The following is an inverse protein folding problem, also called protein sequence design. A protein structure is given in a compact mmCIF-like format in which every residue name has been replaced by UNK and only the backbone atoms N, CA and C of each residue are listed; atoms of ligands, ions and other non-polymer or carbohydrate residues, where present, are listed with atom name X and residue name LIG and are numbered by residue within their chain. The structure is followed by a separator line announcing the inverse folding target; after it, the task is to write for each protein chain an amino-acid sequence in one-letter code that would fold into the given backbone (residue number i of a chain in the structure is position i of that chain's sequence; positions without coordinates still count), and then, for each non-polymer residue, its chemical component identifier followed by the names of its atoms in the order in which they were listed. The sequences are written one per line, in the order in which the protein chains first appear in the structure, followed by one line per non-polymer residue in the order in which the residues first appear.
data_IF_245574349625
#
_entry.id   IF_245574349625
#
_cell.length_a   1.000
_cell.length_b   1.000
_cell.length_c   1.000
_cell.angle_alpha   90.00
_cell.angle_beta   90.00
_cell.angle_gamma   90.00
#
_symmetry.space_group_name_H-M   'P 1'
#
loop_
_entity.id
_entity.type
_entity.pdbx_description
1 polymer ?
#
# COMPACT_ATOMS: atom_id res chain seq x y z
N UNK A 1 -41.18 5.86 17.95
CA UNK A 1 -41.47 4.23 18.00
C UNK A 1 -41.87 4.00 19.53
N UNK A 2 -42.50 4.28 20.65
CA UNK A 2 -41.96 3.94 21.84
C UNK A 2 -42.65 2.43 21.87
N UNK A 3 -41.48 2.11 23.10
CA UNK A 3 -41.53 0.38 23.49
C UNK A 3 -42.36 0.67 24.93
N UNK A 4 -43.51 0.00 24.94
CA UNK A 4 -44.27 -0.34 26.11
C UNK A 4 -43.64 -1.82 26.95
N UNK A 5 -43.43 -1.36 28.14
CA UNK A 5 -42.75 -2.40 28.95
C UNK A 5 -43.85 -2.72 29.83
N UNK A 6 -44.16 -4.08 29.72
CA UNK A 6 -45.25 -4.91 30.59
C UNK A 6 -44.63 -4.94 31.84
N UNK A 7 -44.74 -4.14 33.07
CA UNK A 7 -44.67 -5.29 34.17
C UNK A 7 -45.46 -6.45 35.15
N UNK A 8 -45.02 -7.43 35.22
CA UNK A 8 -45.91 -8.60 35.70
C UNK A 8 -45.00 -7.98 36.88
N UNK A 9 -45.85 -8.02 38.26
CA UNK A 9 -45.62 -8.20 39.40
C UNK A 9 -46.22 -9.86 39.65
N UNK A 10 -45.18 -10.64 40.33
CA UNK A 10 -45.50 -11.83 41.05
C UNK A 10 -44.62 -11.59 42.51
N UNK A 11 -45.15 -11.75 43.51
CA UNK A 11 -44.81 -11.84 44.77
C UNK A 11 -44.68 -13.07 45.21
N UNK A 12 -43.56 -13.45 45.38
CA UNK A 12 -42.81 -15.01 46.12
C UNK A 12 -41.95 -14.76 47.32
N UNK A 13 -42.09 -15.10 48.04
CA UNK A 13 -41.07 -15.21 49.31
C UNK A 13 -40.03 -15.64 49.38
N UNK A 14 -38.79 -15.38 50.58
CA UNK A 14 -37.53 -15.12 50.08
C UNK A 14 -36.85 -16.52 49.78
N UNK A 15 -36.73 -16.52 48.51
CA UNK A 15 -35.20 -18.05 48.15
C UNK A 15 -34.38 -17.51 48.45
N UNK A 16 -33.54 -17.98 48.62
CA UNK A 16 -31.70 -18.08 48.63
C UNK A 16 -31.42 -17.32 47.17
N UNK A 17 -30.53 -16.61 47.98
CA UNK A 17 -29.38 -15.82 46.60
C UNK A 17 -28.86 -16.71 45.71
N UNK A 18 -29.44 -16.95 44.44
CA UNK A 18 -28.53 -17.83 43.55
C UNK A 18 -28.13 -16.88 42.60
N UNK A 19 -26.73 -16.46 42.43
CA UNK A 19 -25.81 -15.81 41.63
C UNK A 19 -25.97 -15.83 40.28
N UNK A 20 -26.79 -15.23 39.62
CA UNK A 20 -27.04 -15.42 38.12
C UNK A 20 -26.03 -14.57 37.37
N UNK A 21 -24.96 -15.36 37.00
CA UNK A 21 -24.03 -14.65 36.37
C UNK A 21 -24.91 -14.61 34.80
N UNK A 22 -25.14 -13.49 34.55
CA UNK A 22 -25.36 -13.17 33.22
C UNK A 22 -24.17 -12.85 32.06
N UNK A 23 -23.97 -14.07 31.78
CA UNK A 23 -23.06 -13.85 30.86
C UNK A 23 -23.93 -13.12 29.23
N UNK A 24 -23.42 -12.09 29.49
CA UNK A 24 -23.58 -11.14 27.86
C UNK A 24 -23.04 -11.47 27.20
N UNK A 25 -23.11 -12.35 25.98
CA UNK A 25 -22.17 -13.31 24.68
C UNK A 25 -22.19 -11.52 23.99
N UNK A 26 -21.07 -10.67 23.93
CA UNK A 26 -21.09 -9.91 23.27
C UNK A 26 -21.00 -10.50 21.78
N UNK A 27 -21.80 -10.51 21.30
CA UNK A 27 -22.29 -10.57 19.49
C UNK A 27 -20.98 -9.95 18.82
N UNK A 28 -20.05 -10.38 18.37
CA UNK A 28 -19.01 -9.56 17.17
C UNK A 28 -20.20 -8.90 16.17
N UNK A 29 -20.23 -7.97 15.67
CA UNK A 29 -20.58 -7.72 14.89
C UNK A 29 -20.17 -8.75 13.22
N UNK A 30 -21.64 -8.53 12.79
CA UNK A 30 -21.69 -9.74 11.51
C UNK A 30 -20.54 -8.80 10.45
N UNK A 31 -19.37 -9.55 10.00
CA UNK A 31 -18.44 -9.01 9.10
C UNK A 31 -19.56 -8.69 7.34
N UNK A 32 -19.02 -7.12 7.26
CA UNK A 32 -19.58 -6.19 6.18
C UNK A 32 -19.66 -7.17 5.16
N UNK A 33 -20.85 -7.40 4.36
CA UNK A 33 -20.84 -7.74 2.91
C UNK A 33 -21.38 -7.00 2.47
N UNK A 34 -20.02 -6.76 1.10
CA UNK A 34 -19.51 -5.86 -0.16
C UNK A 34 -21.05 -6.06 -0.52
N UNK A 35 -21.67 -4.80 -1.41
CA UNK A 35 -22.80 -5.33 -2.11
C UNK A 35 -21.94 -6.06 -3.53
N UNK A 36 -23.18 -6.21 -4.54
CA UNK A 36 -22.47 -7.25 -6.05
C UNK A 36 -23.29 -6.79 -7.20
N UNK A 37 -21.97 -7.11 -7.67
CA UNK A 37 -22.17 -6.13 -9.45
C UNK A 37 -23.40 -6.79 -10.24
N UNK A 38 -24.21 -6.37 -11.22
CA UNK A 38 -25.07 -7.01 -12.14
C UNK A 38 -24.72 -8.55 -12.10
N UNK A 39 -23.49 -9.18 -12.29
CA UNK A 39 -23.50 -10.22 -12.66
C UNK A 39 -23.05 -11.40 -11.70
N UNK A 40 -23.24 -10.53 -10.66
CA UNK A 40 -22.71 -11.68 -9.47
C UNK A 40 -21.73 -11.17 -8.36
N UNK A 41 -20.52 -10.73 -9.13
CA UNK A 41 -19.34 -10.74 -8.07
C UNK A 41 -19.33 -9.31 -7.00
N UNK A 42 -18.33 -9.58 -6.53
CA UNK A 42 -18.57 -8.87 -5.38
C UNK A 42 -18.10 -7.15 -5.66
N UNK A 43 -18.78 -6.15 -5.46
CA UNK A 43 -18.41 -5.15 -6.07
C UNK A 43 -17.47 -4.26 -5.18
N UNK A 44 -16.75 -4.23 -5.86
CA UNK A 44 -15.27 -2.56 -5.67
C UNK A 44 -15.15 -1.59 -6.16
N UNK A 45 -15.74 -1.74 -7.09
CA UNK A 45 -16.15 -0.33 -8.32
C UNK A 45 -16.09 1.01 -6.93
N UNK A 46 -15.16 2.29 -7.68
CA UNK A 46 -15.32 3.70 -7.63
C UNK A 46 -14.00 3.87 -7.10
N UNK A 47 -13.88 5.23 -7.04
CA UNK A 47 -12.99 5.91 -6.56
C UNK A 47 -12.33 6.15 -5.41
N UNK A 48 -11.13 5.60 -4.69
CA UNK A 48 -10.73 5.28 -3.40
C UNK A 48 -9.23 5.75 -3.52
N UNK A 49 -9.30 6.51 -2.53
CA UNK A 49 -7.88 7.29 -1.90
C UNK A 49 -6.98 6.50 -0.59
N UNK A 50 -5.87 6.40 -0.82
CA UNK A 50 -5.06 6.11 0.42
C UNK A 50 -4.10 7.64 1.10
N UNK A 51 -4.27 8.23 0.30
CA UNK A 51 -3.71 9.69 1.68
C UNK A 51 -3.70 10.22 2.58
N UNK A 52 -4.64 9.39 3.39
CA UNK A 52 -4.39 9.00 4.93
C UNK A 52 -3.62 8.35 5.18
N UNK A 53 -2.72 7.55 4.82
CA UNK A 53 -1.55 6.74 5.31
C UNK A 53 0.14 7.43 4.88
N UNK A 54 -0.28 8.40 4.06
CA UNK A 54 1.13 8.71 3.68
C UNK A 54 2.23 8.94 4.46
N UNK A 55 1.80 9.35 5.35
CA UNK A 55 3.17 9.32 6.99
C UNK A 55 3.31 8.06 7.75
N UNK A 56 2.76 6.90 7.16
CA UNK A 56 2.37 5.83 7.97
C UNK A 56 3.82 5.09 7.60
N UNK A 57 4.91 4.32 8.40
CA UNK A 57 5.86 3.69 7.82
C UNK A 57 5.63 2.13 7.56
N UNK A 58 6.89 2.08 6.68
CA UNK A 58 6.21 0.12 5.54
C UNK A 58 6.19 -0.23 7.26
N UNK A 59 7.57 -0.32 8.20
CA UNK A 59 8.16 -1.50 8.82
C UNK A 59 7.34 -0.35 10.39
N UNK A 60 7.44 -1.68 11.02
CA UNK A 60 7.35 -1.43 12.66
C UNK A 60 8.45 -0.34 12.99
N UNK A 61 8.37 0.98 13.67
CA UNK A 61 9.00 1.97 14.23
C UNK A 61 9.88 1.41 15.81
N UNK A 62 10.60 1.76 16.50
CA UNK A 62 11.84 1.12 17.10
C UNK A 62 10.53 1.54 18.27
N UNK A 63 10.04 2.68 18.57
CA UNK A 63 9.32 3.24 19.61
C UNK A 63 8.27 2.23 20.00
N UNK A 64 7.96 1.23 18.77
CA UNK A 64 6.88 -0.10 19.12
C UNK A 64 8.08 -1.71 19.30
N UNK A 65 9.35 -1.17 19.41
CA UNK A 65 10.17 -3.07 19.49
C UNK A 65 9.50 -3.57 20.64
N UNK A 66 9.13 -5.06 20.07
CA UNK A 66 8.67 -6.06 20.53
C UNK A 66 6.85 -6.04 20.56
N UNK A 67 6.75 -5.04 20.53
CA UNK A 67 4.89 -5.26 20.16
C UNK A 67 4.30 -5.95 18.71
N UNK A 68 3.01 -6.25 19.12
CA UNK A 68 2.13 -6.65 17.79
C UNK A 68 0.96 -5.33 17.45
N UNK A 69 0.95 -5.61 16.04
CA UNK A 69 0.14 -4.86 15.95
C UNK A 69 -1.35 -4.45 16.12
N UNK A 70 -2.08 -5.87 17.07
CA UNK A 70 -3.35 -6.07 17.50
C UNK A 70 -3.09 -5.41 18.99
N UNK A 71 -1.37 -5.10 19.72
CA UNK A 71 -1.42 -4.54 20.96
C UNK A 71 -1.42 -3.17 20.87
N UNK A 72 -2.06 -2.47 19.67
CA UNK A 72 -1.63 -0.99 19.88
C UNK A 72 -3.06 -0.44 20.20
N UNK A 73 -3.07 0.38 21.19
CA UNK A 73 -4.47 0.78 21.95
C UNK A 73 -4.70 1.98 20.71
N UNK A 74 -6.08 2.31 20.56
CA UNK A 74 -6.38 3.79 19.93
C UNK A 74 -6.15 4.89 19.83
N UNK A 75 -5.88 4.80 21.88
CA UNK A 75 -5.40 6.26 22.80
C UNK A 75 -3.31 6.13 21.82
N UNK A 76 -2.42 4.96 22.04
CA UNK A 76 -2.01 5.42 21.19
C UNK A 76 -1.67 5.53 19.33
N UNK A 77 -2.74 4.97 19.05
CA UNK A 77 -2.61 5.50 17.32
C UNK A 77 -2.67 6.84 17.58
N UNK A 78 -3.77 7.56 18.25
CA UNK A 78 -3.90 8.81 18.39
C UNK A 78 -2.78 9.85 18.33
N UNK A 79 -2.11 9.40 19.57
CA UNK A 79 -0.90 10.19 20.21
C UNK A 79 0.47 9.73 18.96
N UNK A 80 0.37 8.61 18.20
CA UNK A 80 1.48 8.59 16.73
C UNK A 80 0.93 9.29 15.64
N UNK A 81 -0.25 9.33 15.34
CA UNK A 81 -1.14 10.12 14.15
C UNK A 81 -0.72 11.99 14.67
N UNK A 82 -1.28 12.19 15.68
CA UNK A 82 -0.45 14.30 16.36
C UNK A 82 0.88 14.22 15.93
N UNK A 83 1.66 13.05 16.45
CA UNK A 83 3.40 12.98 16.30
C UNK A 83 3.74 13.46 15.00
N UNK A 84 3.03 12.74 13.83
CA UNK A 84 3.44 12.25 12.33
C UNK A 84 2.88 13.88 11.72
N UNK A 85 1.71 14.46 12.77
CA UNK A 85 1.05 15.66 11.79
C UNK A 85 2.20 16.92 11.94
N UNK A 86 2.19 16.78 13.03
CA UNK A 86 3.26 17.73 13.43
C UNK A 86 5.20 17.99 12.92
N UNK A 87 5.25 16.55 12.42
CA UNK A 87 6.55 16.37 11.85
C UNK A 87 6.31 16.53 10.01
N UNK A 88 4.99 16.67 9.86
CA UNK A 88 4.23 16.80 8.23
C UNK A 88 4.97 18.24 8.90
N UNK A 89 3.58 19.16 9.64
CA UNK A 89 3.93 20.50 9.25
C UNK A 89 5.21 21.29 9.21
N UNK A 90 5.88 20.43 10.33
CA UNK A 90 7.46 21.16 10.61
C UNK A 90 8.61 20.89 9.03
N UNK A 91 8.25 19.64 8.82
CA UNK A 91 8.36 19.78 7.69
C UNK A 91 8.64 20.08 6.09
N UNK A 92 6.97 21.05 6.02
CA UNK A 92 6.22 21.50 5.16
C UNK A 92 6.93 23.04 4.88
N UNK A 93 7.42 23.52 6.33
CA UNK A 93 8.39 25.03 6.29
C UNK A 93 9.37 25.21 5.56
N UNK A 94 9.70 23.85 5.00
CA UNK A 94 11.26 24.43 4.24
C UNK A 94 10.94 23.27 2.43
N UNK A 95 9.96 22.92 2.33
CA UNK A 95 9.38 21.89 1.20
C UNK A 95 8.58 22.12 0.39
N UNK A 96 8.33 23.00 -0.82
CA UNK A 96 7.08 22.69 -1.80
C UNK A 96 6.23 24.29 -1.26
N UNK A 97 5.35 23.77 -2.41
CA UNK A 97 4.05 25.28 -2.49
C UNK A 97 3.24 24.37 -0.93
N UNK A 98 2.72 25.74 -0.45
CA UNK A 98 1.53 25.11 0.32
C UNK A 98 0.34 24.39 -0.12
N UNK A 99 -0.01 24.02 -1.29
CA UNK A 99 -1.03 23.43 -2.47
C UNK A 99 -0.50 21.97 -1.79
N UNK A 100 0.00 21.67 -1.42
CA UNK A 100 0.81 20.38 -1.10
C UNK A 100 0.00 19.53 0.57
N UNK A 101 0.02 20.81 1.41
CA UNK A 101 -0.29 20.86 2.58
C UNK A 101 -1.54 20.50 2.51
N UNK A 102 -3.08 20.67 2.24
CA UNK A 102 -4.08 20.29 2.06
C UNK A 102 -4.35 18.97 1.65
N UNK A 103 -3.37 18.07 0.96
CA UNK A 103 -3.92 16.99 0.95
C UNK A 103 -3.03 16.06 1.99
N UNK A 104 -2.35 16.07 2.97
CA UNK A 104 -1.87 15.53 3.87
C UNK A 104 -2.82 15.26 4.81
N UNK A 105 -3.55 14.59 4.90
CA UNK A 105 -4.47 14.71 6.20
C UNK A 105 -3.94 13.20 6.95
N UNK A 106 -2.92 13.18 7.39
CA UNK A 106 -2.76 12.05 8.14
C UNK A 106 -3.23 11.45 9.52
N UNK A 107 -4.08 12.54 9.81
CA UNK A 107 -4.72 12.58 11.15
C UNK A 107 -5.88 11.64 10.86
N UNK A 108 -5.69 10.86 9.90
CA UNK A 108 -6.96 9.67 9.64
C UNK A 108 -6.02 8.53 9.49
N UNK A 109 -4.81 8.48 9.71
CA UNK A 109 -3.93 7.01 9.00
C UNK A 109 -4.62 5.74 10.12
N UNK A 110 -4.96 4.85 9.39
CA UNK A 110 -5.49 3.64 9.91
C UNK A 110 -4.61 3.16 11.02
N UNK A 111 -3.73 2.95 11.04
CA UNK A 111 -2.30 1.67 11.69
C UNK A 111 -0.92 2.74 12.24
N UNK A 112 -0.19 2.18 12.89
CA UNK A 112 1.10 2.91 13.44
C UNK A 112 2.50 2.47 12.35
N UNK A 113 1.99 0.90 11.16
CA UNK A 113 3.05 0.66 11.03
C UNK A 113 2.28 -0.31 9.53
N UNK A 114 2.40 -0.79 8.39
CA UNK A 114 1.69 -1.69 7.54
C UNK A 114 1.77 -2.53 7.22
N UNK A 115 3.37 -3.21 7.65
CA UNK A 115 3.98 -5.25 7.59
C UNK A 115 2.80 -5.27 8.64
N UNK A 116 2.20 -6.37 8.41
CA UNK A 116 1.41 -7.54 8.84
C UNK A 116 2.03 -8.58 9.12
N UNK A 117 2.53 -9.16 8.46
CA UNK A 117 3.53 -10.77 8.66
C UNK A 117 4.96 -10.19 7.33
N UNK A 118 6.01 -10.73 8.50
CA UNK A 118 5.87 -11.21 10.13
C UNK A 118 5.74 -10.33 10.88
N UNK A 119 4.92 -11.17 12.03
CA UNK A 119 4.58 -10.37 13.22
C UNK A 119 5.43 -9.43 13.87
N UNK A 120 6.50 -9.56 14.07
CA UNK A 120 7.26 -8.21 14.36
C UNK A 120 7.60 -6.92 13.67
N UNK A 121 6.79 -6.82 12.68
CA UNK A 121 6.17 -5.48 11.85
C UNK A 121 7.68 -5.12 10.87
N UNK A 122 8.73 -6.26 10.43
CA UNK A 122 9.91 -6.09 10.24
C UNK A 122 10.29 -6.82 8.38
N UNK A 123 10.68 -5.93 7.63
CA UNK A 123 10.93 -7.00 5.94
C UNK A 123 11.99 -7.89 6.45
N UNK A 124 11.79 -9.05 6.38
CA UNK A 124 13.21 -10.18 6.51
C UNK A 124 14.20 -10.22 6.03
N UNK A 125 14.62 -10.61 6.72
CA UNK A 125 16.64 -10.32 6.35
C UNK A 125 16.60 -10.71 4.45
N UNK A 126 17.36 -10.04 3.94
CA UNK A 126 17.99 -10.49 2.75
C UNK A 126 19.14 -11.93 2.53
N UNK A 127 18.80 -12.85 1.52
CA UNK A 127 19.42 -13.73 1.36
C UNK A 127 21.07 -13.50 1.07
N UNK A 128 21.76 -14.38 1.32
CA UNK A 128 23.60 -14.54 1.16
C UNK A 128 23.22 -13.76 -0.44
N UNK A 129 22.70 -14.42 -1.35
CA UNK A 129 22.21 -14.30 -2.78
C UNK A 129 22.07 -12.89 -3.12
N UNK A 130 21.03 -12.10 -2.30
CA UNK A 130 21.28 -10.88 -2.61
C UNK A 130 21.45 -9.68 -1.72
N UNK A 131 22.58 -10.18 -1.43
CA UNK A 131 23.55 -9.07 -0.71
C UNK A 131 24.66 -9.68 -1.22
N UNK A 132 25.09 -10.26 -1.97
CA UNK A 132 26.14 -10.68 -3.16
C UNK A 132 25.51 -9.45 -4.70
N UNK A 133 24.18 -9.43 -4.87
CA UNK A 133 23.86 -8.63 -6.45
C UNK A 133 23.62 -7.48 -5.96
N UNK A 134 23.69 -6.88 -4.58
CA UNK A 134 22.71 -5.36 -4.31
C UNK A 134 23.83 -4.87 -3.43
N UNK A 135 24.42 -5.24 -2.30
CA UNK A 135 25.03 -4.83 -1.62
C UNK A 135 24.74 -4.93 -0.04
N UNK A 136 25.23 -4.28 1.38
CA UNK A 136 24.67 -4.95 2.16
C UNK A 136 23.56 -3.65 2.26
N UNK A 137 22.08 -3.59 2.95
CA UNK A 137 20.96 -2.44 3.36
C UNK A 137 22.39 -1.49 3.48
N UNK A 138 21.25 -0.26 2.96
CA UNK A 138 22.06 0.67 3.54
C UNK A 138 20.97 1.62 4.67
N UNK A 139 21.73 1.41 5.92
CA UNK A 139 21.19 1.50 7.24
C UNK A 139 20.68 3.04 7.29
N UNK A 140 20.54 4.02 6.48
CA UNK A 140 20.01 5.48 6.35
C UNK A 140 19.08 5.60 5.58
N UNK A 141 18.82 4.49 4.96
CA UNK A 141 17.25 3.83 3.88
C UNK A 141 15.80 4.49 5.12
N UNK A 142 15.49 5.42 5.37
CA UNK A 142 14.30 5.18 5.68
C UNK A 142 13.46 4.39 5.32
N UNK A 143 12.62 3.73 6.28
CA UNK A 143 11.69 2.68 6.04
C UNK A 143 10.14 3.17 5.74
N UNK A 144 10.59 4.65 5.16
CA UNK A 144 8.98 5.22 5.06
C UNK A 144 8.60 4.81 3.49
N UNK A 145 7.67 5.14 3.53
CA UNK A 145 6.79 4.45 2.10
C UNK A 145 7.44 5.16 1.03
N UNK A 146 7.53 6.58 1.43
CA UNK A 146 8.47 7.51 0.38
C UNK A 146 9.90 6.92 -0.52
N UNK A 147 9.77 5.73 -0.46
CA UNK A 147 10.14 4.90 -0.93
C UNK A 147 10.88 5.02 -2.92
N UNK A 148 10.32 5.91 -2.86
CA UNK A 148 10.32 6.24 -4.32
C UNK A 148 11.75 7.24 -4.74
N UNK A 149 12.44 8.22 -3.36
CA UNK A 149 13.59 8.79 -3.86
C UNK A 149 14.58 7.55 -3.36
N UNK A 150 14.24 6.23 -2.81
CA UNK A 150 15.23 5.28 -1.91
C UNK A 150 14.90 4.37 -3.24
N UNK A 151 14.04 3.84 -4.59
CA UNK A 151 14.39 3.30 -5.54
C UNK A 151 15.81 3.66 -6.09
N UNK A 152 16.03 4.98 -6.45
CA UNK A 152 17.21 4.78 -6.76
C UNK A 152 18.71 4.24 -6.09
N UNK A 153 18.42 4.91 -4.62
CA UNK A 153 19.54 4.27 -3.92
C UNK A 153 19.34 2.67 -3.39
N UNK A 154 18.29 1.90 -3.71
CA UNK A 154 18.30 0.53 -3.63
C UNK A 154 18.37 -0.50 -4.58
N UNK A 155 18.40 0.72 -6.45
CA UNK A 155 19.00 -0.22 -7.16
C UNK A 155 20.21 0.02 -7.44
N UNK A 156 21.06 1.46 -6.98
CA UNK A 156 22.37 1.28 -7.29
C UNK A 156 23.51 0.96 -5.60
N UNK A 157 22.63 0.48 -4.67
CA UNK A 157 23.56 -0.09 -3.73
C UNK A 157 24.78 0.53 -3.00
N UNK A 158 24.70 1.67 -2.76
CA UNK A 158 25.38 2.61 -1.99
C UNK A 158 25.55 4.01 -2.82
N UNK A 159 26.13 5.18 -1.66
CA UNK A 159 26.44 6.50 -2.15
C UNK A 159 27.41 6.60 -2.76
N UNK A 160 27.71 5.58 -4.09
CA UNK A 160 28.68 6.06 -4.67
C UNK A 160 27.66 6.57 -5.85
N UNK A 161 28.49 7.99 -6.35
CA UNK A 161 28.10 8.85 -7.27
C UNK A 161 26.93 8.22 -8.48
N UNK A 162 26.09 7.86 -8.88
CA UNK A 162 25.78 7.75 -9.69
C UNK A 162 25.88 8.18 -11.58
N UNK A 163 26.95 8.15 -12.11
CA UNK A 163 27.32 8.58 -12.97
C UNK A 163 26.16 8.26 -14.03
N UNK A 164 25.56 9.76 -14.54
CA UNK A 164 24.40 10.14 -15.01
C UNK A 164 24.96 10.52 -16.27
N UNK A 165 24.84 9.24 -17.21
CA UNK A 165 25.19 9.60 -18.72
C UNK A 165 24.18 9.42 -19.54
N UNK A 166 22.93 9.08 -19.43
CA UNK A 166 21.53 8.72 -20.20
C UNK A 166 20.51 9.14 -19.33
N UNK A 167 19.71 9.11 -20.24
CA UNK A 167 18.09 9.11 -19.34
C UNK A 167 17.66 7.93 -18.56
N UNK A 168 18.59 6.41 -19.22
CA UNK A 168 18.27 5.23 -18.68
C UNK A 168 18.79 5.41 -17.62
N UNK A 169 19.85 5.92 -16.72
CA UNK A 169 20.09 6.09 -15.43
C UNK A 169 19.05 6.39 -14.49
N UNK A 170 18.26 6.75 -14.98
CA UNK A 170 16.98 6.96 -14.06
C UNK A 170 15.95 6.30 -14.04
N UNK A 171 15.13 5.62 -12.73
CA UNK A 171 14.35 5.07 -12.48
C UNK A 171 12.94 5.19 -13.58
N UNK A 172 11.77 4.59 -14.06
CA UNK A 172 10.89 4.13 -14.88
C UNK A 172 9.97 5.45 -14.30
N UNK A 173 9.89 5.52 -13.10
CA UNK A 173 9.26 6.48 -12.06
C UNK A 173 9.60 8.03 -12.46
N UNK A 174 11.02 8.36 -12.20
CA UNK A 174 11.66 9.70 -12.62
C UNK A 174 11.34 9.75 -14.35
N UNK A 175 11.24 8.97 -15.17
CA UNK A 175 10.91 9.08 -16.90
C UNK A 175 9.88 8.79 -17.12
N UNK A 176 8.47 9.16 -15.88
CA UNK A 176 6.88 9.16 -16.37
C UNK A 176 6.29 7.43 -17.26
N UNK A 177 7.66 6.65 -16.77
CA UNK A 177 7.04 5.49 -17.36
C UNK A 177 5.73 4.66 -16.77
N UNK A 178 6.38 4.46 -15.40
CA UNK A 178 5.58 3.73 -14.35
C UNK A 178 5.87 3.88 -13.36
N UNK A 179 5.48 3.69 -11.59
CA UNK A 179 5.96 3.26 -10.45
C UNK A 179 5.95 1.82 -9.98
N UNK A 180 5.26 0.96 -10.91
CA UNK A 180 5.62 -0.32 -11.18
C UNK A 180 4.22 -0.80 -10.02
N UNK A 181 4.37 -2.13 -9.79
CA UNK A 181 3.49 -2.73 -8.57
C UNK A 181 4.05 -3.59 -7.61
N UNK A 182 3.71 -3.34 -6.37
CA UNK A 182 2.90 -2.41 -5.71
C UNK A 182 2.87 -1.14 -6.13
N UNK A 183 4.60 -0.46 -5.85
CA UNK A 183 4.36 0.76 -5.65
C UNK A 183 3.84 1.97 -6.14
N UNK A 184 2.67 1.58 -7.25
CA UNK A 184 1.44 2.35 -7.90
C UNK A 184 1.10 2.89 -6.59
N UNK A 185 -0.10 1.95 -5.99
CA UNK A 185 -0.36 2.49 -4.95
C UNK A 185 0.12 2.39 -3.51
N UNK A 186 1.40 2.78 -3.46
CA UNK A 186 1.57 3.03 -2.25
C UNK A 186 1.67 4.95 -2.09
N UNK A 187 1.45 5.67 -1.04
CA UNK A 187 1.06 6.47 -1.06
C UNK A 187 2.21 7.50 -0.98
N UNK A 188 2.17 8.43 -1.15
CA UNK A 188 2.67 9.32 -1.77
C UNK A 188 2.37 10.99 -1.52
N UNK A 189 3.27 12.09 -1.61
CA UNK A 189 2.61 13.47 -1.80
C UNK A 189 1.80 14.21 -2.30
N UNK A 190 1.31 13.17 -3.68
CA UNK A 190 0.14 13.38 -3.71
C UNK A 190 -0.03 12.51 -5.31
N UNK A 191 -1.37 12.95 -6.07
CA UNK A 191 -1.73 11.65 -6.58
C UNK A 191 -1.93 10.47 -6.26
N UNK A 192 -2.69 10.58 -4.93
CA UNK A 192 -3.15 8.86 -4.07
C UNK A 192 -4.35 8.09 -4.54
N UNK A 193 -5.07 9.08 -5.49
CA UNK A 193 -6.49 8.39 -6.08
C UNK A 193 -6.02 7.20 -7.22
N UNK A 194 -7.00 6.32 -7.01
CA UNK A 194 -7.21 5.03 -7.75
C UNK A 194 -9.09 4.93 -8.03
N UNK A 195 -9.23 4.64 -9.54
CA UNK A 195 -10.83 4.00 -9.61
C UNK A 195 -10.38 2.18 -10.06
N UNK A 196 -11.33 1.84 -9.50
CA UNK A 196 -11.35 0.18 -9.55
C UNK A 196 -12.81 0.44 -10.52
N UNK A 197 -12.52 -0.46 -11.86
CA UNK A 197 -13.83 -0.66 -12.96
C UNK A 197 -13.94 -2.12 -12.75
N UNK A 198 -15.28 -2.44 -13.30
CA UNK A 198 -15.28 -4.17 -13.24
C UNK A 198 -15.93 -4.33 -14.70
N UNK A 199 -15.70 -5.05 -15.17
CA UNK A 199 -16.71 -6.16 -16.12
C UNK A 199 -16.63 -7.26 -16.07
N UNK A 200 -17.68 -7.90 -16.57
CA UNK A 200 -17.94 -9.90 -16.38
C UNK A 200 -16.41 -10.20 -16.95
N UNK A 201 -15.98 -11.34 -15.82
CA UNK A 201 -14.40 -11.64 -16.38
C UNK A 201 -13.70 -10.71 -16.15
N UNK A 202 -13.36 -9.62 -15.94
CA UNK A 202 -11.90 -8.83 -16.03
C UNK A 202 -12.40 -7.43 -14.74
N UNK A 203 -11.06 -6.94 -13.92
CA UNK A 203 -10.58 -5.95 -13.75
C UNK A 203 -10.10 -4.81 -13.91
N UNK A 204 -10.31 -3.56 -13.93
CA UNK A 204 -9.48 -2.53 -14.48
C UNK A 204 -9.08 -1.85 -13.10
N UNK A 205 -7.79 -1.36 -12.92
CA UNK A 205 -7.23 -0.49 -11.66
C UNK A 205 -6.63 0.66 -12.56
N UNK A 206 -7.51 2.12 -12.73
CA UNK A 206 -6.72 3.32 -12.72
C UNK A 206 -5.37 3.67 -11.79
N UNK A 207 -4.48 4.29 -11.97
CA UNK A 207 -3.74 5.09 -11.21
C UNK A 207 -4.07 6.42 -11.44
N UNK A 208 -4.12 7.53 -10.46
CA UNK A 208 -3.86 8.75 -10.95
C UNK A 208 -2.37 9.12 -11.34
N UNK A 209 -1.24 8.68 -10.47
CA UNK A 209 0.11 9.10 -10.72
C UNK A 209 0.88 8.35 -11.96
N UNK A 210 1.23 9.06 -12.86
CA UNK A 210 1.82 8.52 -14.09
C UNK A 210 0.64 8.23 -15.24
N UNK A 211 -1.07 8.10 -14.48
CA UNK A 211 -2.45 7.74 -15.45
C UNK A 211 -1.69 6.31 -15.95
N UNK A 212 -1.28 5.12 -15.32
CA UNK A 212 -0.81 4.03 -15.52
C UNK A 212 -2.31 3.28 -15.13
N UNK A 213 -2.27 2.02 -15.68
CA UNK A 213 -3.75 1.68 -15.61
C UNK A 213 -3.09 -0.20 -15.85
N UNK A 214 -3.70 -0.91 -15.13
CA UNK A 214 -3.80 -2.20 -15.23
C UNK A 214 -4.86 -3.13 -15.31
N UNK A 215 -4.62 -4.19 -15.78
CA UNK A 215 -5.86 -5.01 -16.64
C UNK A 215 -5.62 -6.01 -15.68
N UNK A 216 -7.06 -6.60 -14.95
CA UNK A 216 -6.90 -7.86 -14.76
C UNK A 216 -7.87 -8.51 -14.77
N UNK A 217 -7.57 -9.69 -15.60
CA UNK A 217 -7.98 -11.26 -16.35
C UNK A 217 -8.91 -11.97 -14.93
N UNK A 218 -9.64 -12.05 -14.81
CA UNK A 218 -10.43 -12.84 -13.78
C UNK A 218 -10.79 -14.32 -14.93
N UNK A 219 -10.37 -14.98 -16.13
CA UNK A 219 -10.56 -15.91 -17.06
C UNK A 219 -10.41 -17.30 -16.81
N UNK A 220 -9.49 -17.69 -15.95
CA UNK A 220 -8.25 -18.87 -14.99
C UNK A 220 -7.18 -18.73 -16.59
N UNK A 221 -6.92 -18.32 -17.61
CA UNK A 221 -5.87 -18.43 -18.23
C UNK A 221 -4.53 -18.17 -17.89
N UNK A 222 -3.38 -18.86 -18.10
CA UNK A 222 -2.43 -19.21 -16.87
C UNK A 222 -1.74 -18.04 -17.66
N UNK A 223 -0.59 -17.26 -16.40
CA UNK A 223 0.19 -16.61 -16.92
C UNK A 223 1.13 -16.40 -18.61
N UNK A 224 1.84 -15.38 -19.22
CA UNK A 224 2.53 -15.77 -20.25
C UNK A 224 3.56 -16.37 -19.98
N UNK A 225 3.22 -17.03 -21.21
CA UNK A 225 4.45 -17.85 -21.56
C UNK A 225 6.22 -17.70 -22.29
N UNK A 226 6.84 -18.84 -22.17
CA UNK A 226 7.98 -17.35 -23.27
C UNK A 226 9.07 -16.82 -23.21
N UNK A 227 8.86 -16.36 -21.94
CA UNK A 227 9.88 -14.94 -21.22
C UNK A 227 9.67 -13.83 -21.42
N UNK A 228 8.11 -13.93 -21.43
CA UNK A 228 7.04 -12.33 -22.01
C UNK A 228 7.61 -12.11 -20.45
N UNK A 229 7.78 -10.88 -20.57
CA UNK A 229 7.65 -10.03 -19.25
C UNK A 229 7.73 -8.29 -19.31
N UNK A 230 6.92 -8.09 -18.58
CA UNK A 230 5.84 -6.56 -18.43
C UNK A 230 6.45 -5.45 -17.24
N UNK A 231 6.35 -4.25 -17.42
CA UNK A 231 6.92 -3.15 -16.24
C UNK A 231 5.90 -3.72 -15.07
N UNK A 232 4.41 -3.68 -15.38
CA UNK A 232 3.37 -3.60 -13.87
C UNK A 232 3.44 -5.36 -13.81
N UNK A 233 4.21 -6.03 -14.57
CA UNK A 233 4.11 -7.91 -14.36
C UNK A 233 2.62 -8.22 -14.91
N UNK A 234 2.42 -9.31 -15.21
CA UNK A 234 1.53 -10.43 -15.67
C UNK A 234 0.50 -10.49 -14.78
N UNK A 235 -0.40 -9.81 -14.53
CA UNK A 235 -1.44 -10.09 -13.68
C UNK A 235 -2.51 -11.20 -14.02
N UNK A 236 -3.29 -12.05 -12.94
CA UNK A 236 -4.55 -12.79 -13.45
C UNK A 236 -5.01 -12.72 -11.82
N UNK A 237 -5.97 -12.25 -11.90
CA UNK A 237 -7.01 -12.35 -10.88
C UNK A 237 -8.07 -13.45 -10.75
N UNK A 238 -8.46 -13.89 -9.27
CA UNK A 238 -9.74 -14.66 -8.62
C UNK A 238 -10.62 -14.00 -7.92
N UNK A 239 -12.13 -14.57 -7.58
CA UNK A 239 -12.66 -14.38 -6.53
C UNK A 239 -12.19 -15.24 -5.61
N UNK A 240 -11.78 -14.69 -4.01
CA UNK A 240 -11.71 -15.80 -3.19
C UNK A 240 -12.78 -15.51 -2.01
N UNK A 241 -14.50 -15.88 -2.33
CA UNK A 241 -15.42 -15.57 -1.29
C UNK A 241 -15.90 -13.51 -1.98
N UNK A 242 -15.80 -12.99 -0.99
CA UNK A 242 -15.60 -11.69 -1.13
C UNK A 242 -14.38 -10.75 -1.48
N UNK A 243 -13.55 -11.24 -1.78
CA UNK A 243 -12.03 -11.09 -1.81
C UNK A 243 -11.85 -11.00 -3.46
N UNK A 244 -10.90 -10.46 -4.09
CA UNK A 244 -10.24 -10.48 -5.49
C UNK A 244 -8.65 -10.58 -4.63
N UNK A 245 -8.66 -11.66 -5.54
CA UNK A 245 -6.91 -12.11 -4.99
C UNK A 245 -6.24 -11.90 -6.74
N UNK A 246 -5.20 -11.34 -6.74
CA UNK A 246 -4.50 -11.15 -7.56
C UNK A 246 -3.44 -11.71 -7.88
N UNK A 247 -2.37 -12.36 -8.52
CA UNK A 247 -1.03 -13.05 -8.46
C UNK A 247 -0.48 -12.49 -9.73
N UNK A 248 0.73 -11.53 -9.56
CA UNK A 248 1.56 -10.87 -10.61
C UNK A 248 2.69 -11.28 -10.58
N UNK A 249 3.08 -11.85 -11.56
CA UNK A 249 4.70 -12.25 -12.11
C UNK A 249 5.35 -11.78 -13.09
N UNK A 250 6.37 -12.23 -13.87
CA UNK A 250 6.77 -12.00 -15.00
C UNK A 250 7.20 -10.72 -15.14
N UNK A 251 7.87 -9.80 -14.02
CA UNK A 251 8.15 -8.56 -13.96
C UNK A 251 9.62 -8.21 -15.27
N UNK A 252 9.43 -7.31 -15.79
CA UNK A 252 10.89 -6.88 -16.01
C UNK A 252 12.13 -6.44 -14.72
N UNK A 253 13.55 -6.47 -15.19
CA UNK A 253 14.11 -6.38 -13.64
C UNK A 253 14.45 -4.96 -13.42
N UNK A 254 14.32 -3.85 -14.65
CA UNK A 254 13.92 -2.76 -14.01
C UNK A 254 13.00 -2.12 -12.96
N UNK A 255 11.43 -3.13 -13.10
CA UNK A 255 10.39 -3.07 -12.75
C UNK A 255 10.39 -3.54 -11.11
N UNK A 256 10.82 -4.70 -10.47
CA UNK A 256 10.71 -5.16 -9.30
C UNK A 256 10.47 -4.45 -8.19
N UNK A 257 10.04 -4.60 -7.37
CA UNK A 257 9.70 -3.76 -6.16
C UNK A 257 10.64 -4.24 -4.94
N UNK A 258 11.26 -3.04 -4.68
CA UNK A 258 12.68 -3.23 -3.41
C UNK A 258 13.87 -3.70 -4.41
N UNK A 259 13.98 -3.73 -5.39
CA UNK A 259 14.91 -4.82 -5.66
C UNK A 259 15.29 -6.00 -6.04
N UNK A 260 13.81 -6.87 -5.67
CA UNK A 260 13.58 -7.98 -5.82
C UNK A 260 13.68 -8.67 -7.25
N UNK A 261 14.20 -10.15 -7.52
CA UNK A 261 14.37 -10.97 -8.59
C UNK A 261 13.46 -10.63 -9.23
N UNK A 262 13.44 -10.31 -11.05
CA UNK A 262 12.30 -10.59 -11.52
C UNK A 262 12.32 -11.95 -12.24
N UNK A 263 13.08 -12.57 -11.69
CA UNK A 263 12.58 -14.15 -12.14
C UNK A 263 12.32 -14.82 -10.89
N UNK A 264 11.99 -14.10 -10.16
CA UNK A 264 11.58 -15.04 -8.81
C UNK A 264 10.56 -14.22 -7.87
N UNK A 265 10.26 -13.02 -8.54
CA UNK A 265 9.19 -12.32 -7.72
C UNK A 265 8.05 -12.86 -8.12
N UNK A 266 7.12 -13.03 -7.14
CA UNK A 266 5.47 -13.36 -6.90
C UNK A 266 5.27 -12.05 -6.20
N UNK A 267 3.73 -11.57 -6.81
CA UNK A 267 3.17 -10.52 -5.74
C UNK A 267 1.85 -11.38 -5.79
N UNK A 268 1.38 -11.00 -4.36
CA UNK A 268 -0.22 -11.62 -4.30
C UNK A 268 -1.22 -10.72 -3.54
N UNK A 269 -1.58 -9.89 -4.40
CA UNK A 269 -2.58 -8.98 -3.73
C UNK A 269 -3.74 -9.32 -3.32
N UNK A 270 -4.58 -8.91 -2.33
CA UNK A 270 -5.89 -9.25 -2.13
C UNK A 270 -6.78 -8.05 -1.98
N UNK A 271 -7.65 -7.38 -2.11
CA UNK A 271 -8.85 -6.67 -2.25
C UNK A 271 -10.21 -7.10 -2.01
N UNK A 272 -10.55 -6.12 -0.65
CA UNK A 272 -11.44 -6.61 -0.02
C UNK A 272 -12.21 -5.53 0.38
N UNK A 273 -13.49 -5.32 0.63
CA UNK A 273 -14.35 -4.47 1.04
C UNK A 273 -14.55 -4.74 2.48
N UNK A 274 -14.12 -3.76 3.28
CA UNK A 274 -14.52 -3.95 4.59
C UNK A 274 -15.79 -3.09 5.17
N UNK A 275 -15.77 -2.12 4.35
CA UNK A 275 -17.25 -1.23 4.90
C UNK A 275 -17.42 -0.59 3.85
N UNK A 276 -18.62 0.05 3.88
CA UNK A 276 -19.16 1.11 2.80
C UNK A 276 -18.39 2.02 2.11
N UNK A 277 -17.37 2.89 3.21
CA UNK A 277 -16.16 3.72 2.28
C UNK A 277 -14.54 2.93 2.18
N UNK A 278 -14.70 1.59 2.91
CA UNK A 278 -13.29 1.21 2.93
C UNK A 278 -13.08 -0.42 2.19
N UNK A 279 -11.93 -0.10 1.71
CA UNK A 279 -11.44 -1.07 1.00
C UNK A 279 -9.89 -1.30 1.64
N UNK A 280 -9.97 -2.46 1.89
CA UNK A 280 -8.87 -3.45 2.47
C UNK A 280 -8.13 -3.65 1.24
N UNK A 281 -6.46 -3.41 1.25
CA UNK A 281 -5.71 -3.83 0.20
C UNK A 281 -4.62 -4.34 1.01
N UNK A 282 -4.11 -5.61 0.98
CA UNK A 282 -3.16 -6.72 1.26
C UNK A 282 -1.40 -7.10 0.08
N UNK A 283 -1.01 -6.56 0.86
CA UNK A 283 -0.04 -7.01 -0.63
C UNK A 283 0.88 -8.62 -0.29
N UNK A 284 1.52 -9.62 -0.48
CA UNK A 284 2.33 -10.28 0.07
C UNK A 284 3.42 -10.54 -1.30
N UNK A 285 4.57 -10.14 -0.48
CA UNK A 285 6.01 -10.20 -1.64
C UNK A 285 6.54 -11.45 -1.65
N UNK A 286 6.30 -12.47 -2.34
CA UNK A 286 7.33 -13.67 -2.21
C UNK A 286 8.39 -13.46 -3.76
N UNK A 287 9.56 -13.81 -2.89
CA UNK A 287 10.73 -13.70 -3.56
C UNK A 287 12.28 -14.56 -2.92
N UNK A 288 11.89 -15.49 -2.87
CA UNK A 288 13.11 -16.41 -2.09
C UNK A 288 14.81 -16.32 -2.28
N UNK A 289 14.75 -15.56 -3.83
CA UNK A 289 16.12 -15.03 -4.09
C UNK A 289 16.70 -13.99 -3.52
N UNK A 290 15.50 -12.82 -2.68
CA UNK A 290 15.63 -11.87 -2.38
C UNK A 290 15.92 -11.81 -0.96
N UNK A 291 14.64 -12.12 -0.09
CA UNK A 291 14.55 -12.12 1.35
C UNK A 291 14.48 -13.84 1.66
N UNK A 292 14.28 -13.54 3.17
CA UNK A 292 14.64 -15.42 3.13
C UNK A 292 12.97 -15.82 3.89
N UNK A 293 12.20 -14.96 3.74
CA UNK A 293 10.92 -15.53 3.61
C UNK A 293 9.47 -14.54 2.77
N UNK A 294 8.87 -14.90 2.41
CA UNK A 294 7.59 -13.96 2.35
C UNK A 294 6.97 -12.76 3.37
N UNK A 295 6.69 -11.94 3.21
CA UNK A 295 6.35 -10.98 3.93
C UNK A 295 5.06 -10.29 3.48
N UNK A 296 4.33 -9.59 4.15
CA UNK A 296 2.63 -9.23 3.82
C UNK A 296 2.81 -7.60 4.46
N UNK A 297 2.59 -6.63 3.82
CA UNK A 297 1.85 -5.24 3.79
C UNK A 297 0.04 -5.29 3.96
N UNK A 298 -0.41 -4.29 4.32
CA UNK A 298 -1.67 -4.02 4.41
C UNK A 298 -2.04 -2.96 4.63
N UNK A 299 -3.11 -1.72 4.26
CA UNK A 299 -3.31 -0.51 4.45
C UNK A 299 -4.60 -0.71 3.44
N UNK A 300 -5.67 -0.35 4.66
CA UNK A 300 -7.40 0.64 4.00
C UNK A 300 -6.80 1.34 2.81
N UNK A 301 -7.97 1.61 2.04
CA UNK A 301 -7.93 2.71 0.69
C UNK A 301 -9.56 3.07 1.14
N UNK A 302 -9.67 4.32 0.91
CA UNK A 302 -10.49 5.08 1.47
C UNK A 302 -11.84 5.98 0.27
N UNK A 303 -12.94 5.24 0.10
CA UNK A 303 -13.38 5.75 -0.96
C UNK A 303 -13.81 7.09 -1.26
N UNK A 304 -13.57 7.71 -2.28
CA UNK A 304 -13.93 9.25 -2.79
C UNK A 304 -14.00 9.20 -4.05
N UNK A 305 -15.66 9.24 -3.66
CA UNK A 305 -16.51 9.35 -4.96
C UNK A 305 -16.49 11.09 -5.47
N UNK A 306 -16.32 11.96 -4.48
CA UNK A 306 -16.54 13.50 -4.34
C UNK A 306 -15.46 13.85 -5.16
N UNK A 307 -13.76 12.94 -5.17
CA UNK A 307 -12.77 13.82 -5.62
C UNK A 307 -12.60 13.06 -7.01
N UNK A 308 -12.56 13.70 -8.49
CA UNK A 308 -12.23 12.90 -9.43
C UNK A 308 -10.74 12.39 -9.56
N UNK A 309 -10.37 11.67 -10.18
CA UNK A 309 -9.04 11.28 -10.67
C UNK A 309 -8.63 12.22 -11.48
N UNK A 310 -7.44 13.33 -11.57
CA UNK A 310 -7.31 14.41 -12.45
C UNK A 310 -6.29 13.64 -13.59
N UNK A 311 -5.85 14.63 -13.97
CA UNK A 311 -4.97 13.70 -14.82
C UNK A 311 -3.25 14.43 -14.43
N UNK A 312 -2.52 13.23 -14.26
CA UNK A 312 -0.89 13.43 -14.18
C UNK A 312 -0.39 13.32 -15.13
N UNK A 313 -0.20 15.11 -15.74
CA UNK A 313 0.84 14.82 -16.81
C UNK A 313 2.20 15.23 -16.74
N UNK A 314 2.39 13.93 -16.57
CA UNK A 314 4.26 13.93 -16.07
C UNK A 314 5.36 14.41 -16.69
N UNK A 315 4.87 14.10 -17.86
CA UNK A 315 5.64 14.93 -19.18
C UNK A 315 5.60 15.82 -19.49
N UNK A 316 4.67 17.02 -19.28
CA UNK A 316 4.17 17.97 -19.36
C UNK A 316 5.52 18.84 -18.58
N UNK A 317 6.15 20.06 -19.31
CA UNK A 317 7.08 20.73 -18.49
C UNK A 317 8.05 19.90 -17.03
N UNK A 318 8.52 18.70 -17.29
CA UNK A 318 9.42 17.79 -16.94
C UNK A 318 10.71 18.05 -17.08
N UNK A 319 11.46 19.05 -16.91
CA UNK A 319 12.62 19.41 -17.56
C UNK A 319 13.51 18.74 -16.78
N UNK A 320 13.82 17.79 -15.49
CA UNK A 320 14.16 17.78 -14.23
C UNK A 320 15.54 16.72 -14.97
N UNK A 321 15.22 15.56 -15.80
CA UNK A 321 15.75 14.99 -16.64
C UNK A 321 16.71 15.54 -17.52
N UNK A 322 16.44 16.07 -18.21
CA UNK A 322 17.61 16.68 -18.91
C UNK A 322 18.92 17.90 -18.27
N UNK A 323 17.85 18.55 -17.35
CA UNK A 323 18.69 19.27 -16.13
C UNK A 323 19.77 18.80 -15.16
N UNK A 324 19.33 17.53 -14.80
CA UNK A 324 19.77 16.82 -13.79
C UNK A 324 21.79 16.28 -14.70
N UNK A 325 20.62 15.33 -16.17
CA UNK A 325 21.65 15.21 -17.19
C UNK A 325 23.18 16.19 -17.78
N UNK A 326 22.46 17.36 -17.77
CA UNK A 326 23.34 18.70 -18.13
C UNK A 326 24.63 18.95 -16.53
N UNK A 327 23.92 18.78 -15.68
CA UNK A 327 24.62 18.89 -14.53
C UNK A 327 26.08 18.10 -14.63
N UNK A 328 25.29 16.68 -14.36
CA UNK A 328 26.45 15.89 -14.29
C UNK A 328 27.53 16.00 -15.14
N UNK A 329 27.21 16.14 -16.62
CA UNK A 329 28.14 16.74 -17.50
C UNK A 329 29.35 17.39 -16.93
N UNK A 330 28.88 18.61 -16.76
CA UNK A 330 29.68 19.63 -16.37
C UNK A 330 30.76 19.21 -14.97
N UNK A 331 29.75 18.40 -13.87
CA UNK A 331 30.41 18.08 -13.13
C UNK A 331 31.79 17.14 -13.21
N UNK A 332 31.57 16.40 -14.51
CA UNK A 332 32.68 15.51 -15.35
C UNK A 332 33.57 15.59 -15.43
N UNK A 333 33.58 17.10 -16.15
CA UNK A 333 34.71 18.18 -17.07
C UNK A 333 35.73 18.44 -16.03
N UNK A 334 35.15 18.77 -14.92
CA UNK A 334 36.41 19.12 -13.82
C UNK A 334 37.03 17.84 -13.18
#
# INVERSE_FOLDING_TARGET
MRYVVSAFRRTVGPAKAGHYVLLFALLAPAPYRPPRTPWGDPDLQGNYTNKYEQSTPLERPDDFAGRRLEDVTAAELTAVLAKREQQVVSRGEGVGPLQFRDVLDVTKGSRPWLIVDPPDGRIPAMTAEALRRLGPPDPSQDSTINGVLNQRRERFGSFTPVRLDSHEDFTLWERCITRGVPGAMLPYIHANSYQIVQAPGVVAIRYELVHDARIIPLDGRPHARGGLRFEMGDARGRWDRDTLVVETTNFKDRSTFRNASASTLRLTERFRRTAADKLEWSVTIDDSSTWTRSWTFSMPLTMNDREPILEFACHEGNYAVPNILSAARVGNSR
#
